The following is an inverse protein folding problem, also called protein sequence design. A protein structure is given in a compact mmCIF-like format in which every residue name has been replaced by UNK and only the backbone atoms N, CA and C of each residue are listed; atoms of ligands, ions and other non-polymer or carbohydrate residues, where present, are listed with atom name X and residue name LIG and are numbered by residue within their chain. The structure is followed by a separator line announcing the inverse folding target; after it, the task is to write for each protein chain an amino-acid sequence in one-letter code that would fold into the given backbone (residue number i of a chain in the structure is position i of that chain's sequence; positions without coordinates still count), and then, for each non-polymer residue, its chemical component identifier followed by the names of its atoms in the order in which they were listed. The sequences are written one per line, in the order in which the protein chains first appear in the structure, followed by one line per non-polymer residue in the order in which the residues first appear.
data_IF_346878332974
#
_entry.id   IF_346878332974
#
_cell.length_a   1.000
_cell.length_b   1.000
_cell.length_c   1.000
_cell.angle_alpha   90.00
_cell.angle_beta   90.00
_cell.angle_gamma   90.00
#
_symmetry.space_group_name_H-M   'P 1'
#
loop_
_entity.id
_entity.type
_entity.pdbx_description
1 polymer ?
#
# COMPACT_ATOMS: atom_id res chain seq x y z
N UNK A 1 27.93 -37.95 38.32
CA UNK A 1 27.90 -37.42 37.39
C UNK A 1 27.48 -37.96 36.07
N UNK A 2 26.93 -39.37 36.12
CA UNK A 2 27.11 -40.36 34.80
C UNK A 2 25.09 -40.61 34.66
N UNK A 3 24.48 -40.29 35.48
CA UNK A 3 22.95 -40.67 35.52
C UNK A 3 21.80 -39.77 34.18
N UNK A 4 22.41 -38.98 34.12
CA UNK A 4 21.57 -37.94 33.09
C UNK A 4 22.01 -38.97 31.38
N UNK A 5 23.11 -39.22 31.14
CA UNK A 5 23.20 -39.73 30.19
C UNK A 5 22.33 -41.21 29.36
N UNK A 6 22.25 -41.94 30.59
CA UNK A 6 21.48 -43.39 30.62
C UNK A 6 19.55 -42.98 30.61
N UNK A 7 19.64 -41.97 31.15
CA UNK A 7 18.10 -41.15 31.17
C UNK A 7 17.49 -41.06 29.61
N UNK A 8 18.18 -40.28 28.84
CA UNK A 8 17.97 -39.99 27.42
C UNK A 8 18.17 -41.11 26.36
N UNK A 9 19.00 -41.74 27.01
CA UNK A 9 18.77 -43.04 25.70
C UNK A 9 18.24 -44.14 26.04
N UNK A 10 17.40 -44.56 26.88
CA UNK A 10 16.36 -44.87 27.35
C UNK A 10 15.18 -44.48 27.06
N UNK A 11 15.03 -43.16 26.70
CA UNK A 11 13.24 -42.43 26.14
C UNK A 11 13.60 -42.72 24.42
N UNK A 12 14.74 -42.69 24.63
CA UNK A 12 15.10 -42.78 22.78
C UNK A 12 14.97 -44.18 22.28
N UNK A 13 15.10 -45.36 23.00
CA UNK A 13 15.02 -46.57 22.87
C UNK A 13 13.39 -47.12 23.02
N UNK A 14 12.26 -46.24 24.15
CA UNK A 14 11.70 -46.77 24.02
C UNK A 14 10.22 -45.73 23.18
N UNK A 15 10.84 -45.02 22.36
CA UNK A 15 9.93 -44.23 21.87
C UNK A 15 10.09 -45.39 20.10
N UNK A 16 11.28 -45.68 20.15
CA UNK A 16 11.66 -46.80 18.69
C UNK A 16 11.10 -47.97 18.81
N UNK A 17 11.29 -48.59 20.23
CA UNK A 17 10.18 -49.77 20.18
C UNK A 17 8.46 -49.73 20.40
N UNK A 18 7.92 -48.43 20.61
CA UNK A 18 6.55 -48.13 20.63
C UNK A 18 6.54 -48.08 18.94
N UNK A 19 7.35 -47.89 18.31
CA UNK A 19 7.03 -48.08 17.02
C UNK A 19 6.77 -49.26 16.02
N UNK A 20 7.64 -50.30 16.99
CA UNK A 20 7.50 -51.89 16.64
C UNK A 20 6.24 -52.82 17.18
N UNK A 21 5.34 -52.65 17.80
CA UNK A 21 4.65 -53.00 19.05
C UNK A 21 2.66 -52.89 18.49
N UNK A 22 2.68 -53.10 16.71
CA UNK A 22 1.14 -53.15 16.88
C UNK A 22 1.37 -54.52 15.57
N UNK A 23 0.08 -55.25 15.75
CA UNK A 23 0.58 -56.56 14.31
C UNK A 23 -0.49 -56.35 13.19
N UNK A 24 -0.14 -55.03 12.86
CA UNK A 24 -0.51 -55.24 11.11
C UNK A 24 0.74 -54.66 10.17
N UNK A 25 1.15 -55.64 9.49
CA UNK A 25 1.90 -55.14 8.42
C UNK A 25 1.75 -54.26 7.54
N UNK A 26 1.21 -53.63 7.69
CA UNK A 26 1.49 -51.63 7.01
C UNK A 26 3.33 -52.08 7.37
N UNK A 27 4.37 -51.96 6.52
CA UNK A 27 5.34 -52.39 6.35
C UNK A 27 5.80 -50.93 6.82
N UNK A 28 6.86 -51.08 7.50
CA UNK A 28 7.47 -49.77 8.18
C UNK A 28 7.56 -48.77 7.37
N UNK A 29 7.99 -49.52 6.02
CA UNK A 29 8.18 -48.18 5.25
C UNK A 29 7.00 -47.49 4.72
N UNK A 30 5.65 -47.88 4.11
CA UNK A 30 4.62 -47.70 4.23
C UNK A 30 4.36 -46.50 5.47
N UNK A 31 3.89 -46.91 6.74
CA UNK A 31 4.34 -45.68 8.11
C UNK A 31 5.23 -44.62 7.87
N UNK A 32 6.44 -44.98 7.47
CA UNK A 32 7.32 -44.12 7.38
C UNK A 32 6.73 -42.97 5.98
N UNK A 33 6.41 -43.19 4.94
CA UNK A 33 5.64 -42.76 3.79
C UNK A 33 4.72 -42.03 4.18
N UNK A 34 4.01 -42.82 4.70
CA UNK A 34 2.72 -41.78 4.93
C UNK A 34 3.41 -40.70 6.79
N UNK A 35 4.51 -41.19 7.38
CA UNK A 35 4.84 -40.13 8.11
C UNK A 35 5.38 -38.98 7.20
N UNK A 36 6.68 -38.92 6.18
CA UNK A 36 7.13 -38.48 5.50
C UNK A 36 6.02 -37.48 4.49
N UNK A 37 5.07 -37.62 3.96
CA UNK A 37 3.90 -37.14 3.46
C UNK A 37 3.31 -36.25 4.67
N UNK A 38 2.78 -36.56 5.81
CA UNK A 38 2.33 -36.08 6.72
C UNK A 38 3.38 -34.48 6.93
N UNK A 39 4.23 -34.96 7.58
CA UNK A 39 4.99 -33.81 7.32
C UNK A 39 5.40 -32.75 6.50
N UNK A 40 5.62 -33.21 5.02
CA UNK A 40 5.73 -32.38 3.74
C UNK A 40 4.49 -31.40 3.50
N UNK A 41 3.21 -32.12 4.12
CA UNK A 41 1.99 -31.48 4.08
C UNK A 41 1.60 -30.08 5.09
N UNK A 42 2.37 -30.78 6.31
CA UNK A 42 2.63 -29.75 7.20
C UNK A 42 3.31 -28.81 7.08
N UNK A 43 4.26 -28.85 6.45
CA UNK A 43 5.42 -27.96 6.01
C UNK A 43 4.63 -26.75 4.81
N UNK A 44 4.13 -27.61 3.85
CA UNK A 44 3.76 -26.38 3.06
C UNK A 44 2.82 -26.46 3.47
N UNK A 45 1.92 -27.20 4.53
CA UNK A 45 0.68 -25.69 4.95
C UNK A 45 1.03 -24.70 6.03
N UNK A 46 2.03 -24.56 7.06
CA UNK A 46 2.89 -23.31 7.59
C UNK A 46 3.44 -22.29 6.46
N UNK A 47 3.60 -23.23 5.64
CA UNK A 47 4.49 -21.54 4.84
C UNK A 47 3.52 -21.15 3.87
N UNK A 48 2.31 -21.73 3.51
CA UNK A 48 1.61 -21.25 2.50
C UNK A 48 0.53 -20.35 3.56
N UNK A 49 0.49 -20.96 5.26
CA UNK A 49 -0.11 -19.58 5.66
C UNK A 49 0.93 -18.50 6.45
N UNK A 50 2.03 -18.43 6.03
CA UNK A 50 3.17 -17.28 6.31
C UNK A 50 3.11 -16.71 5.06
N UNK A 51 2.62 -17.12 4.00
CA UNK A 51 2.64 -15.88 2.79
C UNK A 51 1.47 -15.51 2.77
N UNK A 52 0.39 -16.32 2.77
CA UNK A 52 -1.09 -15.81 2.95
C UNK A 52 -1.18 -14.23 4.26
N UNK A 53 -0.67 -14.56 5.48
CA UNK A 53 -0.69 -13.70 6.44
C UNK A 53 0.05 -12.38 5.86
N UNK A 54 1.21 -12.56 5.32
CA UNK A 54 2.09 -11.69 4.54
C UNK A 54 1.78 -10.53 3.30
N UNK A 55 0.32 -11.59 2.68
CA UNK A 55 -0.32 -10.59 1.75
C UNK A 55 -1.02 -9.95 2.60
N UNK A 56 -1.54 -10.62 3.07
CA UNK A 56 -2.95 -9.60 4.12
C UNK A 56 -2.10 -8.15 5.21
N UNK A 57 -1.29 -8.40 5.12
CA UNK A 57 -0.54 -7.39 6.11
C UNK A 57 0.03 -6.23 4.81
N UNK A 58 0.06 -6.83 3.62
CA UNK A 58 0.82 -5.51 2.53
C UNK A 58 -0.44 -5.25 2.31
N UNK A 59 -1.50 -5.54 1.92
CA UNK A 59 -2.98 -5.15 1.67
C UNK A 59 -3.35 -4.09 2.30
N UNK A 60 -3.49 -4.82 3.72
CA UNK A 60 -3.86 -3.52 4.87
C UNK A 60 -2.99 -2.65 4.90
N UNK A 61 -1.67 -2.33 4.97
CA UNK A 61 -0.84 -1.20 4.54
C UNK A 61 -1.22 -0.21 3.53
N UNK A 62 -1.81 -0.65 2.62
CA UNK A 62 -1.69 -0.03 1.02
C UNK A 62 -3.02 0.51 1.68
N UNK A 63 -4.03 0.20 2.01
CA UNK A 63 -6.07 0.18 2.40
C UNK A 63 -5.37 1.34 3.03
N UNK A 64 -4.74 1.80 4.07
CA UNK A 64 -3.97 2.08 4.91
C UNK A 64 -3.63 3.33 4.48
N UNK A 65 -2.68 3.26 3.60
CA UNK A 65 -2.23 4.22 3.25
C UNK A 65 -2.45 5.22 2.08
N UNK A 66 -3.47 4.36 1.48
CA UNK A 66 -4.44 4.98 0.31
C UNK A 66 -5.16 5.97 1.33
N UNK A 67 -5.88 5.45 2.43
CA UNK A 67 -7.16 6.20 3.17
C UNK A 67 -6.09 7.92 3.97
N UNK A 68 -4.46 7.36 4.14
CA UNK A 68 -4.03 8.62 4.46
C UNK A 68 -4.01 9.99 3.40
N UNK A 69 -4.05 9.18 1.85
CA UNK A 69 -3.93 10.01 1.16
C UNK A 69 -4.97 10.55 0.73
N UNK A 70 -6.10 10.00 0.70
CA UNK A 70 -7.36 10.78 0.29
C UNK A 70 -7.69 11.95 1.71
N UNK A 71 -7.58 11.33 2.75
CA UNK A 71 -8.03 12.45 4.19
C UNK A 71 -7.08 13.67 3.53
N UNK A 72 -5.98 13.52 2.89
CA UNK A 72 -4.80 14.74 2.94
C UNK A 72 -5.53 15.32 1.98
N UNK A 73 -6.12 14.74 0.57
CA UNK A 73 -6.65 15.47 -0.38
C UNK A 73 -7.46 16.28 -0.34
N UNK A 74 -8.38 16.03 0.62
CA UNK A 74 -9.69 16.21 1.45
C UNK A 74 -9.23 17.58 2.07
N UNK A 75 -8.44 18.02 2.63
CA UNK A 75 -7.93 19.02 3.49
C UNK A 75 -7.05 20.12 2.66
N UNK A 76 -6.72 19.46 1.46
CA UNK A 76 -6.16 19.97 0.48
C UNK A 76 -7.04 21.26 -0.48
N UNK A 77 -8.75 20.33 -0.66
CA UNK A 77 -9.62 20.73 -1.20
C UNK A 77 -10.13 22.23 -0.67
N UNK A 78 -10.02 21.83 1.15
CA UNK A 78 -10.61 22.37 1.65
C UNK A 78 -9.47 23.95 1.77
N UNK A 79 -8.70 24.04 1.83
CA UNK A 79 -7.83 24.87 1.21
C UNK A 79 -7.98 26.01 0.33
N UNK A 80 -7.88 24.97 -0.87
CA UNK A 80 -8.42 25.39 -2.07
C UNK A 80 -10.08 26.26 -2.56
N UNK A 81 -10.86 25.84 -2.09
CA UNK A 81 -12.21 26.47 -1.30
C UNK A 81 -11.74 27.90 -0.73
N UNK A 82 -11.32 27.69 0.42
CA UNK A 82 -11.01 29.10 1.43
C UNK A 82 -9.96 30.03 0.46
N UNK A 83 -8.57 29.72 -0.12
CA UNK A 83 -8.48 30.49 -1.22
C UNK A 83 -9.79 31.19 -2.78
N UNK A 84 -10.30 30.70 -3.01
CA UNK A 84 -11.26 30.84 -4.06
C UNK A 84 -12.24 31.67 -2.92
N UNK A 85 -12.85 31.53 -2.48
CA UNK A 85 -13.77 32.49 -1.09
C UNK A 85 -12.53 33.83 -0.99
N UNK A 86 -11.74 33.54 -0.41
CA UNK A 86 -10.80 35.28 -0.57
C UNK A 86 -10.75 35.79 -1.71
N UNK A 87 -10.37 35.19 -2.89
CA UNK A 87 -10.13 35.82 -4.02
C UNK A 87 -11.91 36.23 -4.72
N UNK A 88 -12.99 35.49 -4.40
CA UNK A 88 -14.25 36.75 -4.87
C UNK A 88 -14.30 37.78 -4.40
N UNK A 89 -13.73 37.98 -3.17
CA UNK A 89 -14.21 39.47 -2.35
C UNK A 89 -13.31 40.38 -3.68
N UNK A 90 -12.22 40.30 -4.45
CA UNK A 90 -11.22 40.66 -5.26
C UNK A 90 -12.11 41.72 -6.28
N UNK A 91 -12.14 42.96 -6.67
CA UNK A 91 -12.20 43.94 -7.42
C UNK A 91 -12.86 43.42 -8.58
N UNK A 92 -11.37 42.77 -9.22
CA UNK A 92 -10.97 42.44 -10.60
C UNK A 92 -11.86 41.20 -10.83
N UNK A 93 -11.90 41.18 -11.93
CA UNK A 93 -12.86 40.07 -13.10
C UNK A 93 -12.07 38.59 -13.61
N UNK A 94 -11.13 39.06 -13.48
CA UNK A 94 -9.94 37.82 -13.73
C UNK A 94 -9.58 37.08 -12.31
N UNK A 95 -9.78 37.57 -11.14
CA UNK A 95 -9.50 37.12 -10.31
C UNK A 95 -10.84 36.01 -9.35
N UNK A 96 -12.50 36.80 -9.74
CA UNK A 96 -13.41 36.30 -9.86
C UNK A 96 -13.57 35.01 -10.69
N UNK A 97 -13.50 35.34 -11.81
CA UNK A 97 -13.11 33.92 -12.56
C UNK A 97 -12.03 32.79 -12.15
N UNK A 98 -10.91 32.98 -11.82
CA UNK A 98 -10.09 32.32 -11.40
C UNK A 98 -10.47 31.46 -10.10
N UNK A 99 -11.43 31.94 -9.04
CA UNK A 99 -12.21 31.57 -7.85
C UNK A 99 -12.81 30.96 -8.37
N UNK A 100 -14.42 31.18 -9.69
CA UNK A 100 -14.62 29.79 -9.80
C UNK A 100 -14.49 28.76 -10.42
N UNK A 101 -13.56 28.76 -11.33
CA UNK A 101 -13.06 27.91 -11.33
C UNK A 101 -12.05 27.16 -10.42
N UNK A 102 -11.50 27.59 -8.93
CA UNK A 102 -10.94 27.02 -8.53
C UNK A 102 -12.12 26.33 -7.49
N UNK A 103 -12.46 26.86 -7.29
CA UNK A 103 -14.28 25.96 -6.59
C UNK A 103 -14.11 24.46 -7.52
N UNK A 104 -14.44 25.25 -8.56
CA UNK A 104 -14.96 23.92 -9.83
C UNK A 104 -14.62 23.01 -10.18
N UNK A 105 -13.09 22.79 -9.91
CA UNK A 105 -11.69 21.85 -10.09
C UNK A 105 -11.81 21.06 -8.84
N UNK A 106 -11.78 22.05 -7.33
CA UNK A 106 -11.84 21.56 -6.28
C UNK A 106 -12.72 20.48 -5.67
N UNK A 107 -14.20 20.78 -6.37
CA UNK A 107 -15.19 19.99 -6.24
C UNK A 107 -15.60 18.81 -7.14
N UNK A 108 -14.72 19.10 -8.20
CA UNK A 108 -14.73 18.24 -8.99
C UNK A 108 -13.53 16.71 -8.68
N UNK A 109 -12.58 17.04 -8.40
CA UNK A 109 -11.62 16.61 -7.40
C UNK A 109 -12.19 15.50 -6.08
N UNK A 110 -12.98 16.15 -5.68
CA UNK A 110 -13.53 15.76 -4.20
C UNK A 110 -14.10 14.41 -4.54
N UNK A 111 -15.28 14.75 -5.72
CA UNK A 111 -16.32 14.30 -6.15
C UNK A 111 -15.51 12.75 -7.57
N UNK A 112 -14.40 12.75 -7.63
CA UNK A 112 -13.62 12.11 -8.89
C UNK A 112 -13.85 10.40 -8.09
N UNK A 113 -13.80 9.69 -9.11
CA UNK A 113 -13.74 8.30 -8.64
C UNK A 113 -12.30 8.06 -8.57
N UNK A 114 -11.70 6.62 -8.06
CA UNK A 114 -10.72 6.56 -8.04
C UNK A 114 -9.34 6.48 -8.90
N UNK A 115 -10.40 5.89 -10.31
CA UNK A 115 -9.55 6.18 -11.52
C UNK A 115 -9.26 7.70 -12.28
N UNK A 116 -10.43 8.34 -11.85
CA UNK A 116 -10.37 9.62 -12.43
C UNK A 116 -9.36 10.35 -11.44
N UNK A 117 -9.30 10.26 -10.41
CA UNK A 117 -9.22 11.19 -8.91
C UNK A 117 -7.46 11.89 -9.28
N UNK A 118 -6.77 11.51 -10.12
CA UNK A 118 -5.55 11.83 -10.53
C UNK A 118 -5.41 12.95 -11.21
N UNK A 119 -6.20 12.55 -12.07
CA UNK A 119 -6.20 14.08 -13.32
C UNK A 119 -7.03 15.09 -12.59
N UNK A 120 -8.13 14.89 -11.79
CA UNK A 120 -8.41 15.99 -11.02
C UNK A 120 -7.63 16.83 -10.07
N UNK A 121 -6.80 16.08 -9.46
CA UNK A 121 -5.87 16.71 -8.46
C UNK A 121 -4.97 17.55 -9.19
N UNK A 122 -4.55 16.94 -10.41
CA UNK A 122 -3.62 17.60 -11.57
C UNK A 122 -4.50 19.41 -11.68
N UNK A 123 -5.88 19.14 -11.91
CA UNK A 123 -6.54 20.09 -12.29
C UNK A 123 -6.51 20.99 -11.23
N UNK A 124 -6.67 21.05 -9.96
CA UNK A 124 -6.65 21.45 -8.73
C UNK A 124 -5.07 22.15 -8.61
N UNK A 125 -4.29 21.38 -9.11
CA UNK A 125 -2.44 21.74 -9.08
C UNK A 125 -2.32 22.92 -9.97
N UNK A 126 -2.97 22.80 -10.97
CA UNK A 126 -2.74 24.00 -12.20
C UNK A 126 -3.35 25.01 -11.91
N UNK A 127 -4.81 24.93 -11.30
CA UNK A 127 -5.89 26.30 -11.02
C UNK A 127 -4.88 27.02 -9.53
N UNK A 128 -4.63 26.14 -8.69
CA UNK A 128 -3.56 26.87 -7.59
C UNK A 128 -2.48 27.73 -7.94
N UNK A 129 -1.68 27.42 -9.29
CA UNK A 129 -0.97 27.81 -10.00
C UNK A 129 -1.32 29.16 -10.61
N UNK A 130 -2.18 29.00 -11.26
CA UNK A 130 -2.77 30.58 -11.53
C UNK A 130 -3.09 31.44 -10.62
N UNK A 131 -3.48 30.75 -8.81
CA UNK A 131 -3.87 31.79 -8.31
C UNK A 131 -2.26 32.29 -7.37
N UNK A 132 -1.50 31.86 -7.45
CA UNK A 132 -0.19 32.74 -7.51
C UNK A 132 0.72 34.04 -7.78
N UNK A 133 0.45 35.04 -7.18
CA UNK A 133 0.39 36.38 -7.67
C UNK A 133 1.06 37.44 -7.00
N UNK A 134 1.37 36.41 -5.20
CA UNK A 134 1.99 37.36 -4.70
C UNK A 134 1.14 38.76 -3.16
N UNK A 135 -0.10 38.12 -3.53
CA UNK A 135 -1.16 39.05 -3.06
C UNK A 135 -2.10 38.19 -2.30
N UNK A 136 -1.47 37.11 -2.07
CA UNK A 136 -2.49 35.88 -1.15
C UNK A 136 -1.96 36.75 0.29
N UNK A 137 -3.06 36.23 1.06
CA UNK A 137 -2.56 36.45 2.68
C UNK A 137 -1.28 35.41 3.18
N UNK A 138 -0.56 35.40 4.18
CA UNK A 138 0.45 34.92 4.62
C UNK A 138 -0.25 33.80 5.02
N UNK A 139 -1.58 33.78 5.89
CA UNK A 139 -1.86 32.61 6.40
C UNK A 139 -2.43 31.55 5.51
N UNK A 140 -3.14 31.85 4.02
CA UNK A 140 -3.84 30.67 3.13
C UNK A 140 -2.41 30.15 2.86
N UNK A 141 -1.13 30.87 2.50
CA UNK A 141 0.06 30.80 1.55
C UNK A 141 0.91 29.46 2.49
N UNK A 142 0.84 29.39 4.09
CA UNK A 142 1.17 28.61 4.80
C UNK A 142 0.15 27.33 4.53
N UNK A 143 -0.97 27.85 4.88
CA UNK A 143 -1.68 26.61 5.13
C UNK A 143 -1.59 25.90 3.77
N UNK A 144 -1.56 26.43 2.82
CA UNK A 144 -1.55 26.07 1.22
C UNK A 144 -0.43 24.98 1.32
N UNK A 145 0.63 25.26 1.80
CA UNK A 145 1.89 24.81 1.88
C UNK A 145 2.15 23.69 2.98
N UNK A 146 1.68 23.38 3.76
CA UNK A 146 1.81 22.74 4.77
C UNK A 146 0.56 21.52 4.00
N UNK A 147 -0.60 21.96 3.86
CA UNK A 147 -1.56 20.84 2.85
C UNK A 147 -0.44 20.38 1.58
N UNK A 148 -0.09 20.71 0.64
CA UNK A 148 0.79 19.92 -0.41
C UNK A 148 1.91 19.52 -0.29
N UNK A 149 2.69 19.19 1.12
CA UNK A 149 3.66 18.69 1.56
C UNK A 149 3.16 17.47 2.12
N UNK A 150 2.21 17.59 3.09
CA UNK A 150 1.65 16.24 3.08
C UNK A 150 0.99 15.77 2.58
N UNK A 151 0.45 16.15 1.27
CA UNK A 151 -0.44 15.46 -0.17
C UNK A 151 1.42 14.56 -0.37
N UNK A 152 2.12 15.35 -0.49
CA UNK A 152 3.35 14.79 -1.43
C UNK A 152 4.15 13.45 -0.22
N UNK A 153 4.28 13.74 0.73
CA UNK A 153 4.47 12.61 1.72
C UNK A 153 3.33 11.38 1.93
N UNK A 154 2.18 11.46 1.69
CA UNK A 154 1.33 10.59 1.83
C UNK A 154 1.43 9.97 0.51
N UNK A 155 1.53 10.57 -0.73
CA UNK A 155 1.59 10.14 -1.90
C UNK A 155 2.76 9.15 -2.56
N UNK A 156 3.90 9.41 -1.42
CA UNK A 156 5.02 8.74 -1.54
C UNK A 156 4.79 7.54 -0.39
N UNK A 157 4.53 7.79 0.71
CA UNK A 157 3.89 6.21 1.58
C UNK A 157 2.80 5.17 1.06
N UNK A 158 2.15 6.01 0.24
CA UNK A 158 1.12 5.64 -0.91
C UNK A 158 2.01 4.23 -1.71
N UNK A 159 2.70 5.04 -3.19
CA UNK A 159 3.43 4.70 -3.75
C UNK A 159 4.58 3.52 -3.29
N UNK A 160 5.01 4.00 -1.80
CA UNK A 160 6.04 2.75 -1.62
C UNK A 160 5.42 1.60 -1.16
N UNK A 161 3.80 1.67 -0.48
CA UNK A 161 3.22 0.19 0.08
C UNK A 161 2.85 -0.54 -1.43
N UNK A 162 2.51 0.35 -2.33
CA UNK A 162 1.87 0.09 -3.67
C UNK A 162 3.53 -1.17 -4.07
N UNK A 163 4.62 -0.37 -3.99
CA UNK A 163 6.17 -1.16 -4.20
C UNK A 163 6.28 -2.64 -3.55
N UNK A 164 5.81 -2.65 -2.17
CA UNK A 164 5.63 -3.66 -1.28
C UNK A 164 4.99 -4.94 -2.02
N UNK A 165 4.04 -4.81 -2.14
CA UNK A 165 2.74 -5.69 -2.55
C UNK A 165 3.04 -6.07 -3.73
N UNK A 166 3.72 -4.93 -4.94
CA UNK A 166 3.77 -5.90 -6.68
C UNK A 166 5.16 -6.47 -6.77
N UNK A 167 6.42 -6.05 -5.75
CA UNK A 167 7.29 -6.80 -5.16
C UNK A 167 7.14 -7.95 -4.85
N UNK A 168 5.80 -8.20 -4.25
CA UNK A 168 5.87 -9.79 -3.82
C UNK A 168 4.94 -10.49 -4.52
N UNK A 169 4.32 -10.13 -5.40
CA UNK A 169 3.48 -10.47 -6.67
C UNK A 169 4.09 -10.74 -7.50
N UNK A 170 5.24 -10.43 -7.49
CA UNK A 170 6.13 -10.88 -9.14
C UNK A 170 6.64 -12.25 -8.40
N UNK A 171 6.68 -12.79 -7.28
CA UNK A 171 7.24 -13.83 -6.51
C UNK A 171 7.50 -15.49 -7.13
N UNK A 172 7.49 -16.10 -8.05
CA UNK A 172 7.08 -17.52 -8.17
C UNK A 172 6.57 -18.29 -7.57
N UNK A 173 6.43 -18.13 -6.18
CA UNK A 173 5.69 -18.74 -5.17
C UNK A 173 4.47 -18.62 -4.55
N UNK A 174 3.79 -17.33 -4.89
CA UNK A 174 2.57 -17.02 -4.84
C UNK A 174 1.85 -17.19 -6.26
N UNK A 175 2.56 -17.18 -6.99
CA UNK A 175 1.89 -17.71 -8.47
C UNK A 175 1.28 -19.13 -8.38
N UNK A 176 1.91 -19.41 -8.16
CA UNK A 176 2.51 -21.25 -7.90
C UNK A 176 0.37 -21.59 -7.29
N UNK A 177 0.59 -20.65 -5.72
CA UNK A 177 0.14 -20.80 -5.18
C UNK A 177 -1.32 -20.65 -5.61
N UNK A 178 -1.83 -19.82 -6.52
CA UNK A 178 -2.85 -19.43 -6.84
C UNK A 178 -3.70 -18.50 -5.92
N UNK A 179 -2.81 -17.74 -4.37
CA UNK A 179 -3.69 -17.34 -3.14
C UNK A 179 -3.64 -15.61 -3.71
N UNK A 180 -3.18 -14.80 -4.90
CA UNK A 180 -3.66 -14.05 -5.28
C UNK A 180 -5.11 -13.38 -5.99
N UNK A 181 -5.59 -14.04 -5.89
CA UNK A 181 -7.05 -13.85 -6.35
C UNK A 181 -7.40 -13.20 -7.63
N UNK A 182 -7.99 -13.02 -8.01
CA UNK A 182 -8.17 -12.10 -8.93
C UNK A 182 -8.41 -10.72 -9.30
N UNK A 183 -7.69 -10.30 -8.10
CA UNK A 183 -7.67 -8.48 -7.78
C UNK A 183 -6.55 -8.17 -8.44
N UNK A 184 -7.17 -6.98 -9.26
CA UNK A 184 -6.58 -6.06 -9.92
C UNK A 184 -4.90 -5.82 -9.41
N UNK A 185 -4.13 -5.49 -9.85
CA UNK A 185 -2.73 -4.63 -8.95
C UNK A 185 -3.04 -3.29 -8.92
N UNK A 186 -2.92 -3.26 -7.41
CA UNK A 186 -2.94 -1.93 -6.97
C UNK A 186 -1.92 -0.84 -8.07
N UNK A 187 -2.63 0.24 -8.76
CA UNK A 187 -1.96 1.30 -9.45
C UNK A 187 -1.51 1.95 -8.76
N UNK A 188 -0.05 2.88 -9.07
CA UNK A 188 0.43 3.86 -8.83
C UNK A 188 -0.44 5.58 -8.67
N UNK A 189 0.14 6.29 -7.98
CA UNK A 189 -0.31 7.63 -8.00
C UNK A 189 0.27 8.49 -8.45
N UNK A 190 0.29 9.47 -9.59
CA UNK A 190 1.25 10.02 -10.23
C UNK A 190 0.73 11.90 -10.54
N UNK A 191 0.67 12.39 -9.48
CA UNK A 191 0.52 13.90 -10.02
C UNK A 191 1.36 14.22 -10.69
N UNK A 192 1.45 15.11 -11.92
CA UNK A 192 2.43 15.91 -12.56
C UNK A 192 3.04 16.94 -11.89
N UNK A 193 4.33 16.43 -11.31
CA UNK A 193 5.17 17.08 -10.60
C UNK A 193 6.40 17.58 -12.41
N UNK A 194 6.19 18.83 -12.58
CA UNK A 194 6.86 19.34 -13.67
C UNK A 194 8.24 18.77 -13.74
N UNK A 195 8.41 17.56 -14.94
CA UNK A 195 9.81 17.37 -15.45
C UNK A 195 9.88 18.75 -16.07
N UNK A 196 11.43 19.75 -15.56
CA UNK A 196 12.22 20.35 -16.41
C UNK A 196 12.66 19.24 -17.48
N UNK A 197 12.57 20.28 -18.79
CA UNK A 197 12.87 19.62 -20.00
C UNK A 197 13.88 19.25 -19.90
N UNK A 198 14.39 17.94 -20.25
CA UNK A 198 15.77 17.14 -20.56
C UNK A 198 17.00 18.37 -21.14
N UNK A 199 17.89 19.00 -20.51
CA UNK A 199 19.04 19.81 -21.09
C UNK A 199 19.62 18.78 -22.48
N UNK A 200 19.08 18.36 -23.25
CA UNK A 200 20.06 18.54 -24.53
C UNK A 200 21.56 19.17 -24.30
N UNK A 201 22.46 18.52 -24.34
CA UNK A 201 23.87 19.68 -24.25
C UNK A 201 24.56 19.11 -23.98
N UNK A 202 25.77 17.89 -25.26
CA UNK A 202 26.99 17.56 -24.98
C UNK A 202 27.37 15.86 -25.21
#
# INVERSE_FOLDING_TARGET
MNGAAHQQLSVASSLADAVRFSGITVSGTVASIVFVVVVLVVVAAAWAYKTANRLDRLNVRVDLARRSLESTLERRSVVARAIAAWMETSTDDRGRKAAALLTAVADRAERATPDQREDAENDVSAALARTDNGVRPASLSIELADAETRVMMARRFYNDAVRDTRALATRRPVRWLKLGGTAAPPAYFEISERVAPDDESS
#
